data_IF_397627858957
#
_entry.id   IF_397627858957
#
_cell.length_a   1.000
_cell.length_b   1.000
_cell.length_c   1.000
_cell.angle_alpha   90.00
_cell.angle_beta   90.00
_cell.angle_gamma   90.00
#
_symmetry.space_group_name_H-M   'P 1'
#
loop_
_entity.id
_entity.type
_entity.pdbx_description
1 polymer ?
#
# COMPACT_ATOMS: atom_id res chain seq x y z
N UNK A 1 -67.55 30.86 -4.81
CA UNK A 1 -67.21 30.12 -3.58
C UNK A 1 -66.74 28.55 -4.41
N UNK A 2 -66.05 28.62 -4.88
CA UNK A 2 -65.27 27.34 -5.47
C UNK A 2 -64.97 26.14 -5.04
N UNK A 3 -66.06 25.17 -4.66
CA UNK A 3 -65.20 24.09 -4.00
C UNK A 3 -64.51 23.30 -3.88
N UNK A 4 -63.30 23.49 -3.54
CA UNK A 4 -62.18 22.70 -3.86
C UNK A 4 -62.53 20.95 -3.99
N UNK A 5 -62.20 20.61 -4.99
CA UNK A 5 -62.10 19.42 -5.04
C UNK A 5 -61.45 18.46 -4.02
N UNK A 6 -61.88 17.52 -3.55
CA UNK A 6 -61.34 16.28 -2.55
C UNK A 6 -60.26 15.53 -3.06
N UNK A 7 -59.75 15.59 -4.60
CA UNK A 7 -59.24 14.67 -5.59
C UNK A 7 -57.86 15.69 -5.04
N UNK A 8 -57.77 16.75 -5.23
CA UNK A 8 -56.80 17.57 -5.64
C UNK A 8 -56.05 17.43 -4.22
N UNK A 9 -56.33 17.53 -3.23
CA UNK A 9 -55.78 17.37 -1.68
C UNK A 9 -55.06 16.20 -1.48
N UNK A 10 -55.24 15.48 -2.11
CA UNK A 10 -54.75 14.02 -2.06
C UNK A 10 -53.68 14.04 -2.81
N UNK A 11 -53.53 14.47 -3.98
CA UNK A 11 -53.02 14.07 -4.73
C UNK A 11 -51.25 15.01 -4.24
N UNK A 12 -51.95 16.20 -3.37
CA UNK A 12 -50.55 17.26 -3.40
C UNK A 12 -49.77 16.47 -2.51
N UNK A 13 -50.80 16.13 -0.94
CA UNK A 13 -50.28 15.35 0.26
C UNK A 13 -49.33 13.83 -0.44
N UNK A 14 -49.90 13.19 -1.67
CA UNK A 14 -48.79 12.48 -1.72
C UNK A 14 -47.68 12.61 -2.47
N UNK A 15 -47.79 13.90 -3.72
CA UNK A 15 -46.78 14.53 -4.38
C UNK A 15 -45.63 15.08 -2.96
N UNK A 16 -46.31 15.51 -2.19
CA UNK A 16 -45.42 15.89 -1.02
C UNK A 16 -44.34 15.02 -0.27
N UNK A 17 -45.38 13.50 0.31
CA UNK A 17 -44.79 12.93 0.51
C UNK A 17 -43.49 11.78 -0.30
N UNK A 18 -44.09 11.56 -1.95
CA UNK A 18 -42.47 11.38 -2.81
C UNK A 18 -41.53 12.21 -2.22
N UNK A 19 -41.71 13.33 -2.49
CA UNK A 19 -40.71 13.91 -2.64
C UNK A 19 -40.03 14.34 -1.04
N UNK A 20 -40.78 13.95 -0.04
CA UNK A 20 -39.94 14.17 1.11
C UNK A 20 -39.07 12.98 1.20
N UNK A 21 -39.40 11.53 0.77
CA UNK A 21 -39.13 10.83 0.56
C UNK A 21 -37.98 10.21 -0.40
N UNK A 22 -38.25 11.05 -1.83
CA UNK A 22 -37.40 10.61 -2.43
C UNK A 22 -36.08 12.09 -2.23
N UNK A 23 -36.52 12.78 -0.91
CA UNK A 23 -35.00 13.73 -0.45
C UNK A 23 -34.37 13.08 0.33
N UNK A 24 -34.82 12.21 1.38
CA UNK A 24 -34.88 11.42 2.30
C UNK A 24 -33.65 10.21 2.07
N UNK A 25 -34.32 9.73 0.93
CA UNK A 25 -33.52 8.90 0.75
C UNK A 25 -32.06 9.07 -0.20
N UNK A 26 -32.44 10.67 -1.14
CA UNK A 26 -30.93 11.06 -1.52
C UNK A 26 -30.00 12.01 -0.36
N UNK A 27 -30.46 12.18 0.79
CA UNK A 27 -29.84 12.56 1.48
C UNK A 27 -28.75 11.30 2.24
N UNK A 28 -29.79 10.38 2.29
CA UNK A 28 -29.14 8.77 3.34
C UNK A 28 -28.23 8.13 2.09
N UNK A 29 -28.08 8.50 0.85
CA UNK A 29 -27.10 7.95 -0.32
C UNK A 29 -25.88 9.11 -0.48
N UNK A 30 -26.12 10.47 -0.24
CA UNK A 30 -24.74 11.25 0.12
C UNK A 30 -24.01 11.05 1.22
N UNK A 31 -25.04 10.65 2.36
CA UNK A 31 -24.18 10.77 3.90
C UNK A 31 -23.55 8.69 3.69
N UNK A 32 -23.91 8.22 2.43
CA UNK A 32 -23.05 6.89 2.64
C UNK A 32 -21.94 7.07 1.21
N UNK A 33 -22.20 7.94 0.68
CA UNK A 33 -21.19 8.31 -0.36
C UNK A 33 -20.07 9.37 0.05
N UNK A 34 -20.08 9.89 0.68
CA UNK A 34 -19.11 10.69 1.48
C UNK A 34 -18.14 10.02 1.80
N UNK A 35 -18.36 9.03 3.08
CA UNK A 35 -17.73 7.91 3.60
C UNK A 35 -16.92 7.21 2.69
N UNK A 36 -17.67 6.56 1.79
CA UNK A 36 -16.91 5.50 0.70
C UNK A 36 -15.94 7.02 0.31
N UNK A 37 -16.06 8.06 -0.44
CA UNK A 37 -15.36 8.27 -1.52
C UNK A 37 -14.10 8.92 -0.66
N UNK A 38 -14.11 9.24 0.63
CA UNK A 38 -13.22 9.66 1.11
C UNK A 38 -12.43 8.75 1.84
N UNK A 39 -12.88 7.24 2.02
CA UNK A 39 -12.22 6.25 1.93
C UNK A 39 -11.64 5.48 0.87
N UNK A 40 -12.02 5.97 -0.26
CA UNK A 40 -11.81 5.31 -1.74
C UNK A 40 -10.23 6.12 -2.01
N UNK A 41 -10.21 7.62 -1.74
CA UNK A 41 -9.55 8.87 -2.03
C UNK A 41 -8.27 8.24 -0.85
N UNK A 42 -8.59 7.81 0.50
CA UNK A 42 -7.48 7.75 1.10
C UNK A 42 -7.24 6.41 0.68
N UNK A 43 -7.46 5.21 0.21
CA UNK A 43 -7.24 4.15 -0.05
C UNK A 43 -5.73 4.61 -1.31
N UNK A 44 -6.40 5.49 -2.35
CA UNK A 44 -5.70 5.68 -3.64
C UNK A 44 -4.11 6.65 -3.31
N UNK A 45 -4.34 7.35 -2.59
CA UNK A 45 -2.93 7.64 -1.96
C UNK A 45 -2.30 6.96 -1.05
N UNK A 46 -2.59 6.45 -0.13
CA UNK A 46 -1.99 4.91 0.65
C UNK A 46 -1.09 4.17 -0.80
N UNK A 47 -2.11 3.88 -1.52
CA UNK A 47 -1.56 2.82 -2.58
C UNK A 47 -0.57 3.69 -2.88
N UNK A 48 -0.60 4.63 -3.30
CA UNK A 48 0.55 5.40 -4.64
C UNK A 48 1.74 5.80 -3.52
N UNK A 49 1.65 6.35 -2.28
CA UNK A 49 2.86 6.49 -1.21
C UNK A 49 3.59 5.16 -1.24
N UNK A 50 2.39 3.91 -1.39
CA UNK A 50 3.49 2.24 -1.25
C UNK A 50 3.97 2.55 -2.39
N UNK A 51 3.67 2.27 -3.67
CA UNK A 51 4.34 2.07 -4.77
C UNK A 51 5.36 3.24 -5.37
N UNK A 52 5.34 4.62 -4.30
CA UNK A 52 6.69 5.33 -4.66
C UNK A 52 7.58 5.49 -3.87
N UNK A 53 7.04 4.85 -2.73
CA UNK A 53 8.51 4.22 -1.45
C UNK A 53 9.19 3.02 -2.20
N UNK A 54 8.33 2.15 -2.75
CA UNK A 54 8.60 1.08 -2.80
C UNK A 54 9.47 1.00 -4.39
N UNK A 55 9.22 2.20 -4.96
CA UNK A 55 10.65 2.29 -6.59
C UNK A 55 11.47 3.21 -5.75
N UNK A 56 11.48 3.94 -4.59
CA UNK A 56 12.76 4.02 -3.62
C UNK A 56 13.40 2.98 -3.31
N UNK A 57 13.12 2.26 -2.89
CA UNK A 57 13.42 1.06 -2.28
C UNK A 57 14.39 0.43 -3.56
N UNK A 58 13.93 0.45 -4.41
CA UNK A 58 14.81 -0.26 -5.80
C UNK A 58 15.63 0.13 -5.61
N UNK A 59 16.43 1.90 -5.49
CA UNK A 59 17.52 2.35 -5.99
C UNK A 59 18.23 2.61 -4.83
N UNK A 60 17.71 2.38 -3.39
CA UNK A 60 17.95 2.90 -1.68
C UNK A 60 19.19 1.07 -1.68
N UNK A 61 18.81 0.28 -2.23
CA UNK A 61 19.30 -0.74 -1.89
C UNK A 61 21.33 -1.10 -3.01
N UNK A 62 21.47 -0.07 -3.63
CA UNK A 62 23.06 -0.11 -3.58
C UNK A 62 23.44 1.31 -3.33
N UNK A 63 23.94 1.16 -2.05
CA UNK A 63 24.81 1.92 -1.29
C UNK A 63 26.17 0.55 -0.85
N UNK A 64 27.17 0.62 -1.53
CA UNK A 64 28.29 -0.02 -1.25
C UNK A 64 28.66 -0.12 0.09
N UNK A 65 28.04 0.16 1.16
CA UNK A 65 28.49 0.15 2.56
C UNK A 65 27.59 -0.65 3.43
N UNK A 66 28.80 -1.65 3.96
CA UNK A 66 28.21 -2.55 4.67
C UNK A 66 27.30 -1.63 6.10
N UNK A 67 26.33 -2.36 6.75
CA UNK A 67 25.45 -1.92 7.60
C UNK A 67 24.82 -0.49 6.86
N UNK A 68 25.30 0.91 5.98
CA UNK A 68 24.79 1.67 5.83
C UNK A 68 23.60 1.44 4.83
N UNK A 69 23.87 0.17 4.44
CA UNK A 69 22.62 -0.14 3.08
C UNK A 69 21.23 -0.69 4.17
N UNK A 70 21.50 -1.39 5.20
CA UNK A 70 20.44 -1.81 6.26
C UNK A 70 19.64 -0.28 7.16
N UNK A 71 20.81 0.55 7.01
CA UNK A 71 19.72 1.82 8.10
C UNK A 71 19.40 2.69 6.90
N UNK A 72 19.62 2.73 5.42
CA UNK A 72 18.71 3.04 4.39
C UNK A 72 17.41 2.66 3.93
N UNK A 73 17.50 1.39 4.15
CA UNK A 73 16.46 0.81 4.17
C UNK A 73 15.43 0.54 4.85
N UNK A 74 15.84 0.34 6.33
CA UNK A 74 14.99 1.29 7.22
C UNK A 74 14.97 2.16 7.60
N UNK A 75 15.15 3.34 6.83
CA UNK A 75 14.72 4.76 6.92
C UNK A 75 13.90 4.87 5.77
N UNK A 76 13.88 4.43 4.78
CA UNK A 76 13.01 4.13 3.62
C UNK A 76 11.57 3.57 4.32
N UNK A 77 11.51 2.53 4.75
CA UNK A 77 10.28 1.69 5.55
C UNK A 77 9.57 2.56 6.04
N UNK A 78 11.00 3.19 7.19
CA UNK A 78 9.94 3.98 8.76
C UNK A 78 9.36 5.15 7.73
N UNK A 79 9.98 5.67 6.39
CA UNK A 79 9.69 7.04 6.20
C UNK A 79 7.96 7.03 5.63
N UNK A 80 8.25 5.51 4.66
CA UNK A 80 6.76 5.49 4.04
C UNK A 80 5.45 4.93 5.20
N UNK A 81 5.83 4.67 5.79
CA UNK A 81 5.06 4.26 7.21
C UNK A 81 4.47 5.69 7.93
N UNK A 82 6.05 6.50 8.17
CA UNK A 82 5.04 7.95 8.60
C UNK A 82 4.37 8.64 7.57
N UNK A 83 4.60 8.49 6.04
CA UNK A 83 3.64 9.37 5.29
C UNK A 83 2.35 8.47 4.89
N UNK A 84 1.94 7.00 5.04
CA UNK A 84 0.98 6.22 5.49
C UNK A 84 0.20 6.67 6.41
N UNK A 85 0.70 7.05 7.97
CA UNK A 85 0.21 7.35 9.05
C UNK A 85 -0.46 9.00 8.85
N UNK A 86 0.30 9.81 7.98
CA UNK A 86 -0.40 10.85 8.02
C UNK A 86 -1.68 10.82 6.58
N UNK A 87 -1.68 10.15 5.68
CA UNK A 87 -2.81 9.63 4.94
C UNK A 87 -3.85 9.06 5.86
N UNK A 88 -3.70 8.48 6.63
CA UNK A 88 -5.19 7.95 7.67
C UNK A 88 -4.97 8.50 9.31
N UNK A 89 -4.59 9.53 9.20
CA UNK A 89 -4.41 11.10 10.75
C UNK A 89 -4.04 10.19 11.82
N UNK A 90 -3.64 9.06 11.48
CA UNK A 90 -2.65 7.89 12.95
C UNK A 90 -1.45 8.98 13.35
N UNK A 91 -1.68 9.11 14.80
CA UNK A 91 -0.19 9.61 15.20
C UNK A 91 0.72 8.50 14.69
N UNK A 92 2.27 9.34 14.67
CA UNK A 92 3.34 8.32 14.36
C UNK A 92 4.03 8.39 15.42
N UNK A 93 4.50 7.28 16.06
CA UNK A 93 5.22 6.86 16.78
C UNK A 93 6.61 6.26 16.25
N UNK A 94 7.79 6.88 15.88
CA UNK A 94 8.65 6.01 15.20
C UNK A 94 9.49 4.55 16.49
N UNK A 95 9.37 4.84 17.89
CA UNK A 95 9.42 3.44 18.39
C UNK A 95 8.90 2.63 18.10
N UNK A 96 7.67 2.49 18.01
CA UNK A 96 6.72 1.89 17.55
C UNK A 96 6.85 1.21 16.52
N UNK A 97 7.19 1.91 15.26
CA UNK A 97 7.61 1.37 13.75
C UNK A 97 8.97 0.35 13.71
N UNK A 98 9.44 1.31 14.39
CA UNK A 98 11.61 0.03 14.59
C UNK A 98 11.16 -0.75 15.63
N UNK A 99 10.07 -1.00 16.67
CA UNK A 99 9.85 -2.27 17.05
C UNK A 99 9.27 -3.19 16.57
N UNK A 100 8.42 -2.65 15.76
CA UNK A 100 7.24 -4.19 14.32
C UNK A 100 8.53 -3.92 13.63
N UNK A 101 9.26 -3.42 12.89
CA UNK A 101 10.08 -3.75 11.53
C UNK A 101 11.23 -4.33 12.40
N UNK A 102 11.74 -3.93 13.74
CA UNK A 102 12.87 -5.34 14.34
C UNK A 102 12.49 -6.35 14.64
N UNK A 103 11.25 -6.92 14.78
CA UNK A 103 10.47 -8.48 14.85
C UNK A 103 10.26 -8.62 13.62
N UNK A 104 10.22 -8.34 12.58
CA UNK A 104 10.01 -8.52 11.28
C UNK A 104 11.26 -9.50 11.18
N UNK A 105 12.14 -8.62 11.41
CA UNK A 105 14.01 -8.42 10.86
C UNK A 105 13.74 -10.17 11.83
N UNK A 106 13.68 -10.27 12.93
CA UNK A 106 14.07 -11.36 14.39
C UNK A 106 13.61 -12.58 13.78
N UNK A 107 12.65 -12.07 12.83
CA UNK A 107 11.39 -12.95 12.24
C UNK A 107 11.46 -13.42 11.28
N UNK A 108 12.66 -13.44 10.33
CA UNK A 108 12.93 -14.06 9.27
C UNK A 108 12.28 -13.43 7.93
N UNK A 109 11.36 -12.10 7.72
CA UNK A 109 10.48 -11.67 7.52
C UNK A 109 11.25 -10.54 6.26
N UNK A 110 11.47 -9.34 6.96
CA UNK A 110 12.13 -8.24 6.13
C UNK A 110 13.44 -9.12 5.82
N UNK A 111 13.66 -8.43 4.03
CA UNK A 111 14.10 -8.55 3.48
C UNK A 111 15.76 -7.96 3.95
N UNK A 112 15.62 -6.65 4.95
CA UNK A 112 16.63 -6.55 5.47
C UNK A 112 17.71 -7.74 6.47
N UNK A 113 16.76 -8.97 6.83
CA UNK A 113 17.49 -10.30 6.96
C UNK A 113 18.24 -10.62 5.98
N UNK A 114 17.43 -10.83 4.40
CA UNK A 114 18.03 -11.43 4.09
C UNK A 114 19.18 -10.92 3.06
N UNK A 115 19.55 -9.66 2.57
CA UNK A 115 20.60 -9.15 1.79
C UNK A 115 22.06 -9.31 2.77
N UNK A 116 21.99 -9.39 4.23
CA UNK A 116 22.76 -9.73 5.16
C UNK A 116 23.46 -11.20 4.95
N UNK A 117 22.11 -11.65 4.66
CA UNK A 117 22.39 -13.45 5.12
C UNK A 117 22.53 -14.03 3.40
N UNK A 118 22.35 -13.50 2.43
CA UNK A 118 22.35 -13.32 1.31
C UNK A 118 23.73 -13.37 0.98
N UNK A 119 24.56 -12.37 1.15
CA UNK A 119 25.38 -11.60 1.04
C UNK A 119 26.62 -12.97 1.61
N UNK A 120 26.44 -13.85 2.25
CA UNK A 120 27.43 -15.08 2.70
C UNK A 120 26.95 -16.46 1.66
N UNK A 121 25.99 -16.61 1.44
CA UNK A 121 25.73 -17.51 0.71
C UNK A 121 26.01 -17.68 -1.07
N UNK A 122 25.73 -16.08 -1.37
CA UNK A 122 25.53 -15.95 -2.72
C UNK A 122 27.31 -16.23 -3.17
N UNK A 123 27.89 -16.15 -2.45
CA UNK A 123 29.53 -16.01 -2.86
C UNK A 123 30.25 -18.01 -2.55
N UNK A 124 29.92 -18.32 -3.24
CA UNK A 124 30.13 -19.94 -3.40
C UNK A 124 29.98 -19.87 -4.97
N UNK A 125 29.28 -19.41 -5.93
CA UNK A 125 29.00 -19.61 -7.19
C UNK A 125 29.07 -18.44 -7.84
N UNK A 126 30.29 -18.08 -8.20
CA UNK A 126 30.91 -17.05 -8.88
C UNK A 126 30.39 -16.25 -10.27
N UNK A 127 30.30 -17.46 -11.07
CA UNK A 127 30.05 -17.26 -12.46
C UNK A 127 28.00 -17.10 -12.95
N UNK A 128 27.76 -17.75 -12.07
CA UNK A 128 26.13 -17.98 -12.61
C UNK A 128 25.40 -17.06 -12.01
N UNK A 129 25.49 -17.03 -10.61
CA UNK A 129 25.34 -16.12 -9.55
C UNK A 129 25.00 -14.19 -9.36
N UNK A 130 25.49 -14.03 -10.61
CA UNK A 130 25.74 -12.45 -10.50
C UNK A 130 25.04 -11.78 -11.43
N UNK A 131 24.54 -12.71 -12.52
CA UNK A 131 23.34 -11.78 -13.07
C UNK A 131 21.61 -12.13 -12.88
N UNK A 132 21.82 -13.33 -11.94
CA UNK A 132 20.47 -13.33 -11.52
C UNK A 132 20.07 -12.68 -9.83
N UNK A 133 21.59 -12.30 -9.13
CA UNK A 133 21.28 -11.75 -8.40
C UNK A 133 21.23 -9.80 -8.70
N UNK A 134 21.66 -9.24 -9.32
CA UNK A 134 21.70 -8.35 -9.90
C UNK A 134 20.12 -8.05 -10.12
N UNK A 135 19.23 -8.72 -10.90
CA UNK A 135 17.55 -8.33 -10.91
C UNK A 135 17.09 -8.55 -9.95
N UNK A 136 17.55 -9.83 -8.94
CA UNK A 136 16.61 -10.33 -8.04
C UNK A 136 16.77 -9.13 -6.54
N UNK A 137 17.66 -8.20 -6.67
CA UNK A 137 17.80 -7.34 -5.37
C UNK A 137 16.81 -6.16 -5.79
N UNK A 138 17.04 -5.55 -6.65
CA UNK A 138 15.94 -4.55 -6.81
C UNK A 138 14.26 -5.18 -7.05
N UNK A 139 13.79 -6.35 -7.60
CA UNK A 139 12.51 -6.78 -7.43
C UNK A 139 12.11 -7.14 -5.69
N UNK A 140 13.50 -7.94 -5.10
CA UNK A 140 12.97 -8.35 -3.50
C UNK A 140 13.13 -6.89 -3.19
N UNK A 141 13.79 -5.94 -3.20
CA UNK A 141 13.72 -4.78 -2.38
C UNK A 141 12.06 -3.67 -2.26
N UNK A 142 11.38 -4.07 -3.78
CA UNK A 142 10.42 -3.49 -4.59
C UNK A 142 9.46 -4.21 -3.51
N UNK A 143 9.76 -5.40 -3.62
CA UNK A 143 8.00 -6.29 -3.53
C UNK A 143 8.17 -6.61 -1.40
N UNK A 144 9.52 -6.58 -0.77
CA UNK A 144 8.96 -6.37 0.70
C UNK A 144 8.68 -4.86 0.81
N UNK A 145 9.21 -3.92 0.81
CA UNK A 145 8.44 -2.53 0.37
C UNK A 145 7.21 -2.27 0.65
N UNK A 146 6.92 -3.02 -1.06
CA UNK A 146 5.19 -3.19 -1.14
C UNK A 146 4.67 -4.01 -0.33
N UNK A 147 4.73 -4.80 0.11
CA UNK A 147 3.96 -5.95 1.14
C UNK A 147 4.47 -4.96 2.67
N UNK A 148 5.32 -4.86 2.75
CA UNK A 148 4.77 -4.01 4.45
C UNK A 148 3.88 -2.87 4.61
N UNK A 149 4.14 -1.95 3.15
CA UNK A 149 3.42 -1.12 2.84
C UNK A 149 1.49 -1.47 2.59
N UNK A 150 1.56 -2.84 2.52
CA UNK A 150 0.21 -2.97 1.83
C UNK A 150 -0.84 -3.32 3.08
N UNK A 151 0.16 -4.23 3.75
CA UNK A 151 -0.31 -4.71 5.35
C UNK A 151 -0.68 -3.55 5.75
N UNK A 152 -0.32 -2.55 6.24
CA UNK A 152 -0.28 -1.26 6.96
C UNK A 152 -1.36 -0.37 6.66
N UNK A 153 -1.56 -0.44 5.30
CA UNK A 153 -2.84 -0.08 4.81
C UNK A 153 -4.28 -1.01 4.91
N UNK A 154 -3.99 -2.26 4.83
CA UNK A 154 -5.15 -2.86 5.47
C UNK A 154 -5.23 -2.70 6.54
N UNK A 155 -4.47 -2.60 8.00
CA UNK A 155 -4.35 -2.63 8.71
C UNK A 155 -5.26 -1.33 9.89
N UNK A 156 -4.40 -0.20 8.82
CA UNK A 156 -5.06 1.21 9.40
C UNK A 156 -6.82 1.58 8.64
N UNK A 157 -6.82 0.93 7.25
CA UNK A 157 -8.39 0.75 7.07
C UNK A 157 -9.54 0.18 7.94
N UNK A 158 -8.41 -1.02 8.89
CA UNK A 158 -9.61 -2.00 9.34
C UNK A 158 -9.24 -0.72 10.79
N UNK A 159 -9.63 0.23 11.17
CA UNK A 159 -9.34 1.27 12.22
C UNK A 159 -8.16 0.82 13.11
N UNK A 160 -6.77 0.27 12.38
CA UNK A 160 -5.44 -0.14 13.18
C UNK A 160 -5.19 0.80 13.18
N UNK A 161 -3.89 1.10 14.34
CA UNK A 161 -2.93 1.96 14.68
C UNK A 161 -1.48 1.61 14.59
N UNK A 162 -0.39 2.00 15.04
CA UNK A 162 0.74 1.54 15.31
C UNK A 162 0.76 0.71 15.80
N UNK A 163 -0.12 1.03 17.35
CA UNK A 163 -0.03 0.33 18.58
C UNK A 163 -0.37 -1.43 18.74
N UNK A 164 -1.78 -1.10 17.53
CA UNK A 164 -3.05 -2.42 17.54
C UNK A 164 -1.70 -3.51 16.15
N UNK A 165 -1.15 -3.39 15.80
CA UNK A 165 -0.28 -3.79 15.13
C UNK A 165 0.37 -4.55 15.12
N UNK A 166 -0.11 -6.20 14.83
CA UNK A 166 0.75 -7.68 15.33
C UNK A 166 1.20 -7.83 14.31
N UNK A 167 2.55 -8.60 15.25
CA UNK A 167 3.63 -9.19 14.23
C UNK A 167 2.94 -10.11 13.35
N UNK A 168 2.22 -11.45 14.01
CA UNK A 168 1.79 -12.17 13.34
C UNK A 168 0.91 -11.82 12.26
N UNK A 169 -0.12 -10.86 12.01
CA UNK A 169 -0.87 -10.64 11.25
C UNK A 169 0.06 -10.31 9.73
N UNK A 170 1.30 -9.68 10.14
CA UNK A 170 2.16 -9.58 9.09
C UNK A 170 2.92 -10.66 8.93
N UNK A 171 3.17 -11.36 9.46
CA UNK A 171 3.60 -12.84 8.97
C UNK A 171 3.26 -13.60 8.01
N UNK A 172 1.54 -14.04 8.28
CA UNK A 172 0.42 -14.20 7.62
C UNK A 172 0.37 -14.14 6.60
N UNK A 173 0.61 -12.83 6.05
CA UNK A 173 -0.07 -12.54 5.21
C UNK A 173 1.34 -12.00 3.90
N UNK A 174 2.30 -11.66 4.27
CA UNK A 174 3.69 -11.07 3.95
C UNK A 174 4.17 -12.01 2.94
N UNK A 175 4.30 -13.33 2.89
CA UNK A 175 4.51 -14.12 2.25
C UNK A 175 3.74 -14.01 0.34
N UNK A 176 2.62 -13.91 0.60
CA UNK A 176 1.65 -13.67 -0.38
C UNK A 176 1.49 -12.60 -1.08
N UNK A 177 2.12 -11.05 -0.42
CA UNK A 177 1.76 -9.90 -0.83
C UNK A 177 3.25 -9.40 -1.31
N UNK A 178 4.82 -10.57 -0.98
CA UNK A 178 5.38 -10.53 -1.82
C UNK A 178 5.51 -10.97 -3.00
N UNK A 179 4.94 -12.00 -3.15
CA UNK A 179 4.58 -12.64 -4.27
C UNK A 179 4.05 -12.13 -5.16
N UNK A 180 2.75 -11.39 -5.19
CA UNK A 180 2.05 -10.46 -5.67
C UNK A 180 2.88 -9.44 -6.24
N UNK A 181 3.40 -8.40 -5.16
CA UNK A 181 4.33 -7.69 -5.41
C UNK A 181 5.18 -7.52 -6.39
N UNK A 182 6.23 -9.19 -6.64
CA UNK A 182 6.81 -9.24 -7.97
C UNK A 182 6.40 -9.74 -9.04
N UNK A 183 5.44 -10.07 -9.02
CA UNK A 183 4.42 -10.51 -10.32
C UNK A 183 4.35 -8.74 -10.93
N UNK A 184 3.89 -7.65 -10.21
CA UNK A 184 3.79 -6.64 -10.57
C UNK A 184 4.77 -6.33 -11.07
N UNK A 185 5.90 -6.03 -10.64
CA UNK A 185 7.21 -5.17 -10.97
C UNK A 185 7.61 -6.02 -12.17
N UNK A 186 7.61 -7.07 -12.59
CA UNK A 186 8.12 -7.77 -13.34
C UNK A 186 7.03 -7.89 -14.27
N UNK A 187 6.19 -8.23 -14.54
CA UNK A 187 5.22 -7.51 -15.14
C UNK A 187 5.79 -5.84 -15.86
N UNK A 188 5.67 -5.31 -15.00
CA UNK A 188 6.00 -3.80 -15.09
C UNK A 188 7.36 -3.12 -16.38
N UNK A 189 8.29 -4.09 -15.69
CA UNK A 189 9.52 -3.81 -16.38
C UNK A 189 9.69 -5.18 -17.50
N UNK A 190 8.97 -5.90 -17.92
CA UNK A 190 8.62 -6.71 -19.33
C UNK A 190 8.19 -5.56 -20.09
N UNK A 191 6.76 -4.63 -20.03
CA UNK A 191 6.28 -3.89 -20.50
C UNK A 191 7.43 -2.70 -20.70
N UNK A 192 8.01 -2.34 -19.69
CA UNK A 192 8.98 -1.13 -20.08
C UNK A 192 10.12 -1.09 -21.15
N UNK A 193 10.80 -2.92 -20.79
CA UNK A 193 11.36 -3.06 -21.64
C UNK A 193 10.96 -3.29 -23.34
N UNK A 194 9.71 -4.08 -23.92
CA UNK A 194 9.29 -3.82 -24.72
C UNK A 194 8.65 -2.54 -25.39
N UNK A 195 8.21 -1.41 -24.84
CA UNK A 195 8.23 -0.06 -24.93
C UNK A 195 9.66 0.80 -25.77
N UNK A 196 10.92 0.29 -25.00
CA UNK A 196 11.80 0.76 -25.35
C UNK A 196 12.47 -0.21 -26.51
N UNK A 197 12.39 -1.32 -26.63
CA UNK A 197 12.81 -1.58 -27.69
C UNK A 197 12.04 -1.31 -28.98
N UNK A 198 10.64 -1.15 -28.69
CA UNK A 198 9.76 -0.43 -29.95
C UNK A 198 10.28 1.19 -30.23
N UNK A 199 10.86 1.47 -29.23
CA UNK A 199 11.14 2.93 -29.80
C UNK A 199 12.20 3.10 -30.23
N UNK A 200 13.13 2.46 -30.37
CA UNK A 200 14.95 2.54 -30.84
C UNK A 200 14.39 2.28 -32.36
N UNK A 201 14.65 3.46 -33.56
CA UNK A 201 14.87 3.40 -35.14
C UNK A 201 16.42 2.36 -34.74
N UNK A 202 16.16 1.91 -35.70
CA UNK A 202 17.31 1.27 -36.57
C UNK A 202 18.41 2.05 -37.23
#
# INVERSE_FOLDING_TARGET
MTKSDPTDRNVRGQAAAQQFEAEYSRDEDLALAEPLMVKDFRRLLADQTVKNWSQWATVAGFIPVPFLDLAAISGVQIKMIYDLCKVYDIPFEQRQVRAILSGLAGGGITTVASTALSGTLIKSVPIIGSTLAAVTQPVMSYATTYAVGTIFVRHFESNGTLMSMSIDAIKSTYQEQVAYAKKMFLKKSAAEKAADVAATPI
#
